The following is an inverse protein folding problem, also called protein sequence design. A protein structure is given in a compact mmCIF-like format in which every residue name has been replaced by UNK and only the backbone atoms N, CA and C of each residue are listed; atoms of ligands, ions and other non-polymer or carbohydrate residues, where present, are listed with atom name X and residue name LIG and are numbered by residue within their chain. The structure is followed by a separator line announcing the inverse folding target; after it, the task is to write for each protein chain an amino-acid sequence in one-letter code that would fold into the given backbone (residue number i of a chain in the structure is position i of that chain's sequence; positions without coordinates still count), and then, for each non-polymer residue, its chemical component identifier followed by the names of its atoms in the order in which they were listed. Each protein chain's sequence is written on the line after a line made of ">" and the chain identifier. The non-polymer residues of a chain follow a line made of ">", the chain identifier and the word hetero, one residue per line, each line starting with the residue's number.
data_IF_282081447689
#
_entry.id   IF_282081447689
#
_cell.length_a   1.000
_cell.length_b   1.000
_cell.length_c   1.000
_cell.angle_alpha   90.00
_cell.angle_beta   90.00
_cell.angle_gamma   90.00
#
_symmetry.space_group_name_H-M   'P 1'
#
loop_
_entity.id
_entity.type
_entity.pdbx_description
1 polymer ?
#
# COMPACT_ATOMS: atom_id res chain seq x y z
N UNK A 1 -10.51 -7.15 21.31
CA UNK A 1 -11.84 -6.99 22.81
C UNK A 1 -13.29 -6.68 21.73
N UNK A 2 -13.12 -6.33 20.49
CA UNK A 2 -14.33 -6.27 19.55
C UNK A 2 -14.76 -8.06 19.09
N UNK A 3 -14.05 -8.63 18.72
CA UNK A 3 -14.25 -10.29 18.56
C UNK A 3 -15.20 -10.69 19.97
N UNK A 4 -14.33 -10.88 21.07
CA UNK A 4 -15.09 -11.12 22.08
C UNK A 4 -16.05 -10.28 22.54
N UNK A 5 -16.91 -9.32 21.85
CA UNK A 5 -18.07 -8.62 22.62
C UNK A 5 -18.91 -8.93 20.54
N UNK A 6 -18.42 -9.85 19.96
CA UNK A 6 -19.04 -10.11 19.13
C UNK A 6 -19.56 -8.99 17.58
N UNK A 7 -18.40 -8.07 17.80
CA UNK A 7 -18.87 -6.48 17.16
C UNK A 7 -17.99 -6.76 15.61
N UNK A 8 -17.52 -8.07 15.21
CA UNK A 8 -17.09 -8.07 14.29
C UNK A 8 -18.35 -9.04 13.49
N UNK A 9 -18.94 -9.44 13.59
CA UNK A 9 -19.88 -10.47 12.84
C UNK A 9 -20.80 -9.70 11.84
N UNK A 10 -20.78 -10.62 10.93
CA UNK A 10 -21.78 -9.89 9.67
C UNK A 10 -23.00 -10.76 10.03
N UNK A 11 -23.30 -11.66 11.06
CA UNK A 11 -24.52 -11.59 11.52
C UNK A 11 -25.33 -10.59 11.79
N UNK A 12 -26.80 -10.11 11.19
CA UNK A 12 -27.83 -9.50 12.12
C UNK A 12 -27.86 -9.94 13.19
N UNK A 13 -28.03 -8.68 14.52
CA UNK A 13 -28.55 -9.18 16.13
C UNK A 13 -29.69 -7.95 16.30
N UNK A 14 -30.56 -8.18 17.34
CA UNK A 14 -31.86 -7.34 17.53
C UNK A 14 -30.99 -6.93 18.69
N UNK A 15 -31.68 -5.24 18.42
CA UNK A 15 -31.31 -4.24 19.25
C UNK A 15 -33.20 -3.19 19.40
N UNK A 16 -33.30 -3.56 20.38
CA UNK A 16 -34.99 -2.95 20.58
C UNK A 16 -35.25 -3.41 19.66
N UNK A 17 -36.02 -2.48 18.57
CA UNK A 17 -37.11 -2.94 17.36
C UNK A 17 -36.47 -2.73 16.29
N UNK A 18 -34.73 -2.51 16.32
CA UNK A 18 -34.21 -2.80 14.86
C UNK A 18 -33.15 -3.86 15.09
N UNK A 19 -32.97 -4.56 13.66
CA UNK A 19 -32.00 -5.16 13.43
C UNK A 19 -30.92 -4.41 12.97
N UNK A 20 -29.47 -5.13 13.34
CA UNK A 20 -28.64 -4.39 12.89
C UNK A 20 -27.59 -5.13 12.67
N UNK A 21 -26.42 -4.99 11.92
CA UNK A 21 -24.97 -5.60 11.99
C UNK A 21 -23.90 -5.50 12.62
N UNK A 22 -23.71 -5.66 13.64
CA UNK A 22 -22.50 -5.35 14.72
C UNK A 22 -21.12 -4.90 14.04
N UNK A 23 -20.78 -5.27 13.19
CA UNK A 23 -19.85 -4.68 11.97
C UNK A 23 -19.93 -3.20 11.88
N UNK A 24 -20.99 -3.50 10.90
CA UNK A 24 -21.69 -2.18 9.86
C UNK A 24 -21.55 -0.72 11.40
N UNK A 25 -22.49 -1.24 12.45
CA UNK A 25 -22.02 -0.07 13.20
C UNK A 25 -21.19 -0.11 13.87
N UNK A 26 -20.15 -0.85 14.12
CA UNK A 26 -18.20 -0.45 14.30
C UNK A 26 -18.10 0.72 13.09
N UNK A 27 -18.39 0.08 12.11
CA UNK A 27 -17.61 1.30 10.88
C UNK A 27 -18.41 1.96 10.42
N UNK A 28 -19.55 2.29 11.14
CA UNK A 28 -20.28 3.71 10.91
C UNK A 28 -19.62 4.58 12.16
N UNK A 29 -19.28 3.65 13.28
CA UNK A 29 -18.80 4.82 14.74
C UNK A 29 -17.02 5.14 14.32
N UNK A 30 -16.34 4.42 13.38
CA UNK A 30 -14.64 4.46 13.74
C UNK A 30 -14.56 5.39 12.84
N UNK A 31 -13.44 6.17 13.21
CA UNK A 31 -12.93 7.22 12.54
C UNK A 31 -12.70 6.61 11.39
N UNK A 32 -13.57 8.26 9.96
CA UNK A 32 -12.74 7.47 8.88
C UNK A 32 -11.75 7.50 8.39
N UNK A 33 -10.43 7.04 7.80
CA UNK A 33 -9.23 7.41 7.64
C UNK A 33 -8.89 8.31 6.69
N UNK A 34 -9.87 9.15 5.93
CA UNK A 34 -10.13 10.28 5.29
C UNK A 34 -10.16 11.64 6.51
N UNK A 35 -11.33 11.67 7.69
CA UNK A 35 -11.20 12.55 8.44
C UNK A 35 -10.24 12.53 9.61
N UNK A 36 -9.06 11.33 10.11
CA UNK A 36 -8.40 11.57 10.70
C UNK A 36 -6.98 11.51 10.20
N UNK A 37 -6.45 11.84 8.48
CA UNK A 37 -5.15 12.06 7.89
C UNK A 37 -3.92 12.71 8.49
N UNK A 38 -4.78 14.13 9.30
CA UNK A 38 -3.79 15.64 9.72
C UNK A 38 -3.14 14.80 11.65
N UNK A 39 -4.08 14.01 11.78
CA UNK A 39 -3.71 13.52 13.22
C UNK A 39 -2.68 11.86 13.05
N UNK A 40 -2.67 11.34 12.51
CA UNK A 40 -1.88 10.27 11.87
C UNK A 40 -0.36 10.98 11.49
N UNK A 41 0.02 10.70 12.60
CA UNK A 41 1.54 10.46 12.53
C UNK A 41 2.44 9.25 12.46
N UNK A 42 3.62 9.63 11.68
CA UNK A 42 4.68 8.37 11.43
C UNK A 42 4.89 8.01 10.27
N UNK A 43 5.97 7.14 9.87
CA UNK A 43 6.13 6.28 8.76
C UNK A 43 5.96 5.15 8.29
N UNK A 44 5.20 4.76 7.23
CA UNK A 44 5.11 3.57 6.54
C UNK A 44 6.45 3.01 6.02
N UNK A 45 6.33 1.72 5.77
CA UNK A 45 8.11 0.91 5.71
C UNK A 45 7.02 -0.21 4.54
N UNK A 46 6.72 -0.19 3.48
CA UNK A 46 7.11 -1.21 2.69
C UNK A 46 7.59 -1.76 2.14
N UNK A 47 8.39 -3.14 1.90
CA UNK A 47 9.40 -3.87 1.49
C UNK A 47 9.26 -5.23 0.89
N UNK A 48 10.50 -5.94 0.80
CA UNK A 48 10.23 -6.86 0.04
C UNK A 48 11.59 -8.20 0.88
N UNK A 49 11.93 -8.66 1.77
CA UNK A 49 13.08 -9.97 2.07
C UNK A 49 13.34 -10.71 1.00
N UNK A 50 13.97 -10.84 0.09
CA UNK A 50 15.07 -11.59 -0.70
C UNK A 50 16.03 -12.12 -0.22
N UNK A 51 15.55 -13.94 -0.40
CA UNK A 51 16.72 -14.41 0.61
C UNK A 51 17.04 -15.81 -0.70
N UNK A 52 18.16 -15.78 -1.43
CA UNK A 52 18.40 -16.97 -2.57
C UNK A 52 19.95 -17.38 -2.45
N UNK A 53 20.24 -17.82 -3.39
CA UNK A 53 21.80 -17.84 -4.30
C UNK A 53 22.37 -17.02 -5.74
N UNK A 54 23.27 -16.53 -5.35
CA UNK A 54 23.67 -16.07 -6.39
C UNK A 54 25.29 -16.85 -6.27
N UNK A 55 25.82 -17.03 -7.72
CA UNK A 55 26.90 -17.25 -7.90
C UNK A 55 27.29 -18.29 -6.89
N UNK A 56 26.53 -19.00 -6.45
CA UNK A 56 26.90 -20.77 -5.76
C UNK A 56 27.05 -19.76 -4.13
N UNK A 57 26.73 -18.63 -3.84
CA UNK A 57 26.50 -18.20 -2.55
C UNK A 57 25.29 -17.89 -2.25
N UNK A 58 24.75 -17.78 -0.91
CA UNK A 58 23.62 -17.50 -0.19
C UNK A 58 23.44 -15.66 -0.27
N UNK A 59 22.69 -15.29 -0.54
CA UNK A 59 22.94 -13.86 -0.75
C UNK A 59 21.43 -13.37 -0.15
N UNK A 60 21.63 -12.40 0.94
CA UNK A 60 19.89 -11.31 1.62
C UNK A 60 20.01 -10.35 1.05
N UNK A 61 18.88 -9.99 0.64
CA UNK A 61 18.59 -8.48 0.17
C UNK A 61 17.29 -8.53 0.96
N UNK A 62 17.11 -6.62 1.60
CA UNK A 62 15.88 -5.86 1.70
C UNK A 62 15.76 -4.82 0.71
N UNK A 63 14.58 -4.51 -0.18
CA UNK A 63 13.99 -3.43 -0.60
C UNK A 63 12.90 -3.70 -0.04
N UNK A 64 13.32 -1.76 -0.09
CA UNK A 64 12.09 -1.32 0.67
C UNK A 64 11.24 0.13 0.33
N UNK A 65 10.31 0.59 0.70
CA UNK A 65 10.15 2.40 0.51
C UNK A 65 9.47 2.66 1.66
N UNK A 66 10.16 3.79 2.56
CA UNK A 66 9.52 4.38 3.13
C UNK A 66 8.92 5.82 3.00
N UNK A 67 7.49 6.05 3.49
CA UNK A 67 7.10 6.78 3.03
C UNK A 67 6.49 7.70 4.24
N UNK A 68 6.59 9.01 4.47
CA UNK A 68 5.93 9.73 5.67
C UNK A 68 4.55 10.46 5.54
N UNK A 69 3.82 10.27 6.45
CA UNK A 69 2.69 10.45 6.45
C UNK A 69 2.30 11.88 6.78
N UNK A 70 2.98 12.99 7.04
CA UNK A 70 2.99 14.21 7.18
C UNK A 70 3.06 14.99 5.68
N UNK A 71 4.59 14.40 5.21
CA UNK A 71 5.14 14.83 3.67
C UNK A 71 3.53 14.30 3.41
N UNK A 72 2.91 13.32 2.69
CA UNK A 72 2.29 12.42 2.10
C UNK A 72 1.21 13.45 2.05
N UNK A 73 0.49 13.97 3.21
CA UNK A 73 -0.40 14.81 3.60
C UNK A 73 0.03 16.14 2.78
N UNK A 74 0.61 17.25 3.43
CA UNK A 74 1.46 18.03 2.66
C UNK A 74 1.57 18.06 1.15
N UNK A 75 1.96 17.34 0.63
CA UNK A 75 2.14 17.15 -0.68
C UNK A 75 0.88 16.58 -1.68
N UNK A 76 0.29 15.94 -1.40
CA UNK A 76 -1.15 15.06 -1.97
C UNK A 76 -2.29 15.18 -1.25
N UNK A 77 -2.68 15.53 -0.12
CA UNK A 77 -3.65 16.05 0.87
C UNK A 77 -4.22 14.73 1.12
N UNK A 78 -3.51 13.42 0.83
CA UNK A 78 -3.89 11.90 1.38
C UNK A 78 -2.76 11.83 2.34
N UNK A 79 -3.13 10.30 2.86
CA UNK A 79 -2.30 9.49 4.02
C UNK A 79 -1.13 8.62 3.06
N UNK A 80 -0.24 8.02 4.10
CA UNK A 80 0.60 7.58 3.67
C UNK A 80 0.51 6.41 2.73
N UNK A 81 -0.47 5.76 2.88
CA UNK A 81 -0.91 4.05 2.48
C UNK A 81 -1.63 4.73 1.34
N UNK A 82 -2.43 5.52 1.57
CA UNK A 82 -3.40 5.59 0.07
C UNK A 82 -2.04 6.38 -1.05
N UNK A 83 -1.72 7.02 -0.75
CA UNK A 83 -0.73 7.63 -1.32
C UNK A 83 -0.07 6.69 -1.93
N UNK A 84 0.95 5.41 -1.63
CA UNK A 84 1.85 4.96 -1.71
C UNK A 84 0.69 3.87 -2.53
N UNK A 85 -0.13 3.46 -2.67
CA UNK A 85 -0.68 2.59 -3.50
C UNK A 85 -1.12 3.41 -4.74
N UNK A 86 -1.68 4.34 -4.61
CA UNK A 86 -2.05 5.21 -5.98
C UNK A 86 -1.16 5.42 -6.94
N UNK A 87 0.72 5.51 -6.15
CA UNK A 87 1.52 5.82 -6.86
C UNK A 87 2.53 4.71 -7.61
N UNK A 88 2.03 3.42 -7.50
CA UNK A 88 2.43 2.14 -7.77
C UNK A 88 1.13 2.28 -9.19
N UNK A 89 0.25 2.40 -8.88
CA UNK A 89 -0.87 2.71 -10.24
C UNK A 89 -0.40 3.67 -11.01
N UNK A 90 -0.12 4.75 -11.01
CA UNK A 90 0.38 5.75 -11.87
C UNK A 90 1.65 5.74 -12.51
N UNK A 91 2.97 4.82 -11.81
CA UNK A 91 3.88 4.47 -12.15
C UNK A 91 3.71 3.69 -13.42
N UNK A 92 2.61 2.75 -13.39
CA UNK A 92 2.36 1.59 -14.20
C UNK A 92 1.67 1.68 -15.42
N UNK A 93 0.49 3.00 -15.18
CA UNK A 93 0.36 4.16 -16.20
C UNK A 93 1.07 4.72 -17.05
N UNK A 94 1.88 5.31 -16.65
CA UNK A 94 2.85 5.89 -17.24
C UNK A 94 3.73 4.84 -18.23
N UNK A 95 3.81 3.91 -17.82
CA UNK A 95 5.06 3.11 -18.84
C UNK A 95 4.46 2.46 -19.46
N UNK A 96 3.15 1.95 -19.37
CA UNK A 96 2.56 2.06 -20.76
C UNK A 96 2.18 2.94 -21.37
N UNK A 97 1.50 4.59 -21.06
CA UNK A 97 1.23 5.20 -22.05
C UNK A 97 2.61 5.85 -22.70
N UNK A 98 4.02 5.65 -21.84
CA UNK A 98 5.38 5.72 -22.55
C UNK A 98 5.65 4.85 -23.68
N UNK A 99 5.04 3.48 -23.84
CA UNK A 99 4.77 2.48 -24.43
C UNK A 99 6.24 1.24 -24.10
N UNK A 100 6.78 1.79 -23.00
CA UNK A 100 7.44 0.88 -22.50
C UNK A 100 6.95 -0.52 -21.75
N UNK A 101 5.71 -0.45 -21.67
CA UNK A 101 5.55 -1.55 -20.67
C UNK A 101 3.86 -1.76 -22.17
N UNK A 102 4.57 -2.69 -23.14
CA UNK A 102 3.25 -2.96 -24.31
C UNK A 102 2.54 -4.11 -24.82
N UNK A 103 2.87 -5.11 -24.11
CA UNK A 103 2.20 -6.43 -23.84
C UNK A 103 1.24 -6.55 -24.15
N UNK A 104 0.64 -7.51 -25.19
CA UNK A 104 -0.65 -7.33 -25.03
C UNK A 104 -1.48 -8.38 -24.51
N UNK A 105 -2.38 -8.86 -23.40
CA UNK A 105 -2.54 -9.48 -22.19
C UNK A 105 -2.82 -9.38 -21.10
N UNK A 106 -2.79 -10.13 -20.55
CA UNK A 106 -3.11 -9.70 -18.64
C UNK A 106 -1.63 -10.08 -18.21
N UNK A 107 -0.93 -9.33 -17.63
CA UNK A 107 0.49 -9.80 -17.09
C UNK A 107 0.35 -8.84 -15.51
N UNK A 108 0.97 -9.10 -14.55
CA UNK A 108 1.57 -9.18 -13.16
C UNK A 108 2.77 -8.00 -13.62
N UNK A 109 2.94 -7.50 -12.75
CA UNK A 109 3.93 -5.81 -12.57
C UNK A 109 5.23 -6.57 -12.96
N UNK A 110 5.40 -8.06 -12.36
CA UNK A 110 6.73 -8.87 -12.57
C UNK A 110 7.25 -9.52 -13.66
N UNK A 111 6.13 -9.60 -14.45
CA UNK A 111 6.35 -9.95 -16.12
C UNK A 111 7.26 -8.95 -16.56
N UNK A 112 7.17 -7.28 -16.57
CA UNK A 112 7.66 -6.66 -17.41
C UNK A 112 9.53 -6.15 -16.94
N UNK A 113 10.03 -5.89 -17.27
CA UNK A 113 11.49 -5.54 -17.40
C UNK A 113 11.07 -4.59 -15.98
N UNK A 114 12.12 -4.58 -15.03
CA UNK A 114 11.69 -3.65 -13.60
C UNK A 114 12.64 -2.45 -14.01
N UNK A 115 13.37 -2.72 -14.23
CA UNK A 115 14.67 -1.18 -14.35
C UNK A 115 13.83 -0.16 -15.10
N UNK A 116 12.84 0.20 -16.08
CA UNK A 116 12.25 1.08 -15.98
C UNK A 116 11.34 1.81 -15.10
N UNK A 117 10.43 1.07 -14.30
CA UNK A 117 9.90 1.04 -13.38
C UNK A 117 10.47 2.19 -12.16
N UNK A 118 12.00 1.34 -11.91
CA UNK A 118 12.85 1.78 -10.88
C UNK A 118 13.49 3.53 -10.99
N UNK A 119 13.68 3.63 -12.38
CA UNK A 119 13.78 4.90 -13.08
C UNK A 119 12.80 5.87 -13.03
N UNK A 120 12.14 5.70 -13.43
CA UNK A 120 10.15 6.27 -13.29
C UNK A 120 10.39 6.78 -11.82
N UNK A 121 10.52 5.52 -10.77
CA UNK A 121 10.24 6.12 -9.41
C UNK A 121 10.96 7.03 -8.96
N UNK A 122 12.64 6.87 -9.20
CA UNK A 122 13.39 8.72 -8.98
C UNK A 122 13.42 9.51 -9.90
N UNK A 123 12.29 9.35 -10.78
CA UNK A 123 12.33 10.41 -11.56
C UNK A 123 11.22 11.59 -10.81
N UNK A 124 10.31 10.86 -10.80
CA UNK A 124 8.76 11.69 -9.67
C UNK A 124 8.95 11.23 -8.14
N UNK A 125 10.38 11.34 -7.81
CA UNK A 125 11.06 11.52 -6.69
C UNK A 125 10.71 10.36 -5.24
N UNK A 126 10.58 9.56 -6.04
CA UNK A 126 9.62 8.37 -5.17
C UNK A 126 11.30 7.60 -4.49
N UNK A 127 11.47 7.92 -3.00
CA UNK A 127 12.54 6.72 -2.75
C UNK A 127 12.48 5.41 -2.41
N UNK A 128 13.58 4.75 -2.64
CA UNK A 128 13.40 3.25 -2.65
C UNK A 128 14.90 2.97 -1.78
N UNK A 129 15.15 2.06 -1.58
CA UNK A 129 16.61 1.64 -0.39
C UNK A 129 16.39 0.04 -0.79
N UNK A 130 18.09 -0.47 -0.67
CA UNK A 130 18.33 -1.82 -1.34
C UNK A 130 19.50 -1.75 0.01
N UNK A 131 19.33 -3.09 0.97
CA UNK A 131 20.08 -3.09 1.58
C UNK A 131 20.81 -4.76 1.55
N UNK A 132 22.00 -5.26 1.37
CA UNK A 132 22.30 -6.12 1.22
C UNK A 132 23.06 -6.55 2.77
N UNK A 133 22.79 -7.83 3.24
CA UNK A 133 23.12 -8.29 4.39
C UNK A 133 24.16 -9.69 3.99
#
# INVERSE_FOLDING_TARGET
>A
MLDKLGLRSIKPVQVGDVKVVPRDVVAACAPQPKDIGDEMTGKMLVGVQCIGKKDGKEKEYFLYQPFDNQESIERWGTQAVTAQTGFGAALALELIGRGIWKEAGVYAPEYFDPKPYLELMKESGYKYGIIEK
#
